data_IF_533889641825
#
_entry.id   IF_533889641825
#
_cell.length_a   1.000
_cell.length_b   1.000
_cell.length_c   1.000
_cell.angle_alpha   90.00
_cell.angle_beta   90.00
_cell.angle_gamma   90.00
#
_symmetry.space_group_name_H-M   'P 1'
#
loop_
_entity.id
_entity.type
_entity.pdbx_description
1 polymer ?
#
# COMPACT_ATOMS: atom_id res chain seq x y z
N UNK A 1 -11.45 -17.45 74.18
CA UNK A 1 -11.43 -15.90 73.44
C UNK A 1 -10.24 -16.08 71.73
N UNK A 2 -10.09 -17.28 71.37
CA UNK A 2 -9.67 -17.45 70.14
C UNK A 2 -10.19 -17.68 69.32
N UNK A 3 -11.22 -18.18 69.06
CA UNK A 3 -12.04 -18.96 67.50
C UNK A 3 -12.42 -17.42 67.15
N UNK A 4 -12.85 -16.17 68.19
CA UNK A 4 -13.57 -15.08 67.38
C UNK A 4 -12.16 -13.98 66.72
N UNK A 5 -10.86 -14.21 66.55
CA UNK A 5 -9.97 -14.15 66.16
C UNK A 5 -9.86 -14.54 64.74
N UNK A 6 -9.42 -15.82 64.74
CA UNK A 6 -9.54 -16.90 63.81
C UNK A 6 -10.53 -16.63 62.69
N UNK A 7 -11.81 -15.95 62.50
CA UNK A 7 -12.61 -16.35 62.07
C UNK A 7 -12.68 -14.39 61.73
N UNK A 8 -12.31 -13.97 62.51
CA UNK A 8 -11.74 -12.33 61.73
C UNK A 8 -10.65 -11.72 60.56
N UNK A 9 -9.37 -12.98 60.52
CA UNK A 9 -8.32 -13.01 60.05
C UNK A 9 -8.77 -13.67 58.97
N UNK A 10 -9.39 -14.78 58.57
CA UNK A 10 -9.94 -15.37 57.23
C UNK A 10 -11.14 -14.30 56.67
N UNK A 11 -11.93 -13.83 57.62
CA UNK A 11 -12.84 -13.12 56.70
C UNK A 11 -11.54 -11.85 55.84
N UNK A 12 -10.54 -11.20 56.85
CA UNK A 12 -10.06 -10.08 56.65
C UNK A 12 -9.45 -10.66 55.04
N UNK A 13 -8.02 -11.59 55.50
CA UNK A 13 -7.96 -12.43 53.96
C UNK A 13 -8.86 -12.39 52.65
N UNK A 14 -9.90 -12.98 53.13
CA UNK A 14 -10.68 -13.27 51.92
C UNK A 14 -11.31 -11.39 51.47
N UNK A 15 -11.18 -10.95 52.48
CA UNK A 15 -11.82 -9.57 51.84
C UNK A 15 -10.44 -8.76 50.76
N UNK A 16 -9.45 -9.07 51.01
CA UNK A 16 -7.97 -8.29 51.04
C UNK A 16 -8.06 -9.58 48.80
N UNK A 17 -8.05 -10.23 49.17
CA UNK A 17 -8.40 -11.42 48.03
C UNK A 17 -9.13 -10.84 46.87
N UNK A 18 -10.53 -10.38 47.60
CA UNK A 18 -11.33 -9.87 46.42
C UNK A 18 -10.72 -8.56 46.20
N UNK A 19 -10.26 -7.38 46.69
CA UNK A 19 -9.54 -6.56 46.67
C UNK A 19 -8.68 -6.45 45.31
N UNK A 20 -7.87 -7.64 45.62
CA UNK A 20 -6.10 -7.64 45.14
C UNK A 20 -7.51 -8.71 43.28
N UNK A 21 -7.96 -9.36 43.17
CA UNK A 21 -8.75 -9.80 41.91
C UNK A 21 -9.81 -8.53 41.32
N UNK A 22 -10.49 -7.57 42.27
CA UNK A 22 -10.42 -6.52 41.84
C UNK A 22 -9.65 -5.55 40.47
N UNK A 23 -8.32 -5.45 41.81
CA UNK A 23 -7.76 -4.31 41.04
C UNK A 23 -6.24 -5.22 39.79
N UNK A 24 -6.36 -6.72 39.77
CA UNK A 24 -5.66 -7.29 38.75
C UNK A 24 -7.19 -7.24 37.69
N UNK A 25 -8.28 -6.97 37.49
CA UNK A 25 -9.20 -7.05 36.60
C UNK A 25 -9.17 -5.28 36.40
N UNK A 26 -9.05 -4.51 36.77
CA UNK A 26 -8.99 -2.96 36.37
C UNK A 26 -7.24 -3.52 35.81
N UNK A 27 -6.74 -3.92 35.99
CA UNK A 27 -5.40 -3.52 35.66
C UNK A 27 -5.09 -4.38 34.02
N UNK A 28 -6.08 -5.44 33.56
CA UNK A 28 -6.21 -6.21 32.65
C UNK A 28 -7.10 -5.24 31.59
N UNK A 29 -8.30 -4.56 32.32
CA UNK A 29 -8.86 -3.58 31.31
C UNK A 29 -8.35 -2.56 31.02
N UNK A 30 -7.24 -1.70 31.84
CA UNK A 30 -6.16 -0.72 31.67
C UNK A 30 -4.96 -1.48 30.57
N UNK A 31 -4.87 -2.37 30.28
CA UNK A 31 -4.11 -2.75 29.56
C UNK A 31 -4.91 -3.98 28.37
N UNK A 32 -6.04 -4.37 27.66
CA UNK A 32 -6.79 -3.99 26.91
C UNK A 32 -6.84 -2.82 26.24
N UNK A 33 -7.33 -1.89 27.00
CA UNK A 33 -7.54 -0.31 26.40
C UNK A 33 -6.71 0.26 26.04
N UNK A 34 -4.94 0.20 26.42
CA UNK A 34 -3.95 0.53 25.94
C UNK A 34 -3.67 -0.26 23.94
N UNK A 35 -3.72 -1.48 24.72
CA UNK A 35 -3.32 -2.44 23.32
C UNK A 35 -4.72 -1.73 21.96
N UNK A 36 -5.84 -2.06 22.68
CA UNK A 36 -7.12 -1.60 21.69
C UNK A 36 -6.56 -0.44 21.17
N UNK A 37 -5.64 1.11 21.86
CA UNK A 37 -5.60 1.87 21.01
C UNK A 37 -4.26 2.09 20.40
N UNK A 38 -3.36 1.10 20.59
CA UNK A 38 -2.10 0.75 19.59
C UNK A 38 -2.50 -0.11 18.46
N UNK A 39 -3.91 -0.68 18.43
CA UNK A 39 -4.17 -1.52 17.43
C UNK A 39 -4.91 -0.31 16.17
N UNK A 40 -5.51 0.47 17.25
CA UNK A 40 -5.81 1.39 16.34
C UNK A 40 -5.24 2.43 15.33
N UNK A 41 -4.62 2.82 16.15
CA UNK A 41 -2.95 4.09 15.51
C UNK A 41 -2.38 2.73 14.61
N UNK A 42 -2.08 2.17 14.74
CA UNK A 42 -1.77 0.82 13.70
C UNK A 42 -2.66 0.90 12.47
N UNK A 43 -4.24 1.06 12.27
CA UNK A 43 -5.02 1.12 11.55
C UNK A 43 -4.94 2.08 11.05
N UNK A 44 -4.79 3.19 11.66
CA UNK A 44 -4.50 4.44 11.22
C UNK A 44 -3.80 4.74 9.97
N UNK A 45 -2.87 4.74 11.08
CA UNK A 45 -1.17 4.74 10.10
C UNK A 45 -1.32 4.15 8.20
N UNK A 46 -1.90 2.79 8.46
CA UNK A 46 -2.07 2.26 7.49
C UNK A 46 -2.84 2.49 6.25
N UNK A 47 -3.41 3.31 7.01
CA UNK A 47 -4.97 3.99 6.08
C UNK A 47 -4.08 5.07 5.65
N UNK A 48 -3.37 5.90 6.76
CA UNK A 48 -2.94 7.45 6.34
C UNK A 48 -1.50 6.69 4.64
N UNK A 49 -1.07 6.00 4.73
CA UNK A 49 0.28 5.35 4.26
C UNK A 49 -0.60 5.21 2.89
N UNK A 50 -1.79 4.33 2.82
CA UNK A 50 -2.65 4.54 1.66
C UNK A 50 -3.04 5.30 0.98
N UNK A 51 -3.59 6.48 1.71
CA UNK A 51 -3.75 7.87 1.02
C UNK A 51 -2.54 8.38 0.68
N UNK A 52 -1.85 8.72 1.20
CA UNK A 52 -0.25 8.93 0.95
C UNK A 52 -0.49 8.50 -0.88
N UNK A 53 -0.08 7.12 -0.87
CA UNK A 53 0.44 6.39 -1.74
C UNK A 53 -0.38 6.96 -3.60
N UNK A 54 -2.18 6.44 -2.82
CA UNK A 54 -2.97 6.97 -3.76
C UNK A 54 -2.97 8.42 -4.67
N UNK A 55 -2.45 9.46 -3.51
CA UNK A 55 -2.30 10.87 -3.51
C UNK A 55 -1.08 11.45 -4.46
N UNK A 56 0.25 10.47 -4.07
CA UNK A 56 1.32 10.26 -4.65
C UNK A 56 1.02 10.32 -5.74
N UNK A 57 0.49 8.78 -6.53
CA UNK A 57 -0.13 8.41 -8.03
C UNK A 57 -0.98 9.95 -8.55
N UNK A 58 -1.80 9.88 -7.99
CA UNK A 58 -2.52 11.39 -8.88
C UNK A 58 -1.71 12.33 -8.75
N UNK A 59 -0.52 12.81 -7.95
CA UNK A 59 0.17 13.98 -8.60
C UNK A 59 1.09 13.15 -9.62
N UNK A 60 1.53 12.11 -9.79
CA UNK A 60 2.01 11.77 -11.05
C UNK A 60 1.24 11.10 -12.22
N UNK A 61 0.12 11.30 -12.13
CA UNK A 61 -0.76 11.09 -13.30
C UNK A 61 -0.70 12.58 -13.87
N UNK A 62 -1.46 13.37 -13.02
CA UNK A 62 -1.61 14.77 -13.21
C UNK A 62 -0.33 15.54 -13.80
N UNK A 63 1.03 15.10 -12.98
CA UNK A 63 2.54 15.91 -13.66
C UNK A 63 2.47 15.11 -15.15
N UNK A 64 1.98 13.92 -15.32
CA UNK A 64 2.21 13.15 -16.85
C UNK A 64 0.88 13.61 -17.39
N UNK A 65 -0.24 14.02 -17.07
CA UNK A 65 -0.92 15.25 -18.31
C UNK A 65 -0.60 16.33 -18.48
N UNK A 66 0.36 16.96 -17.24
CA UNK A 66 0.60 18.35 -17.80
C UNK A 66 1.83 18.69 -18.87
N UNK A 67 2.46 17.08 -18.78
CA UNK A 67 3.75 17.20 -19.94
C UNK A 67 3.00 16.58 -21.15
N UNK A 68 2.25 16.27 -21.05
CA UNK A 68 1.48 15.55 -22.60
C UNK A 68 1.29 16.39 -23.30
N UNK A 69 0.81 17.82 -22.75
CA UNK A 69 -0.05 18.94 -23.03
C UNK A 69 0.82 20.24 -23.59
N UNK A 70 1.89 20.13 -23.36
CA UNK A 70 3.39 21.05 -23.97
C UNK A 70 3.93 20.72 -24.69
N UNK A 71 4.69 19.35 -24.66
CA UNK A 71 6.45 19.29 -25.10
C UNK A 71 6.09 17.65 -25.89
N UNK A 72 4.97 16.98 -26.45
CA UNK A 72 5.08 15.51 -26.65
C UNK A 72 4.65 15.53 -28.67
N UNK A 73 5.85 14.82 -29.16
CA UNK A 73 5.73 13.93 -30.30
C UNK A 73 4.49 12.89 -30.20
N UNK A 74 3.97 13.37 -32.10
CA UNK A 74 2.66 12.54 -32.10
C UNK A 74 3.00 10.43 -31.82
N UNK A 75 4.66 10.66 -32.02
CA UNK A 75 4.92 9.02 -31.74
C UNK A 75 5.02 8.79 -30.03
N UNK A 76 5.13 9.49 -29.13
CA UNK A 76 5.15 9.66 -27.95
C UNK A 76 3.69 9.64 -27.35
N UNK A 77 2.91 10.29 -28.26
CA UNK A 77 1.04 10.03 -27.78
C UNK A 77 0.97 8.83 -28.11
N UNK A 78 1.26 8.16 -28.92
CA UNK A 78 1.06 6.57 -29.80
C UNK A 78 1.23 5.76 -28.83
N UNK A 79 2.41 5.74 -28.32
CA UNK A 79 2.90 4.90 -27.18
C UNK A 79 2.36 5.31 -26.14
N UNK A 80 2.04 6.73 -25.22
CA UNK A 80 1.16 6.83 -24.40
C UNK A 80 -0.70 6.25 -24.57
N UNK A 81 -1.09 6.30 -25.38
CA UNK A 81 -2.34 5.79 -25.91
C UNK A 81 -2.24 4.06 -25.81
N UNK A 82 -0.87 3.39 -25.94
CA UNK A 82 -0.85 2.32 -26.41
C UNK A 82 -0.51 1.67 -24.43
N UNK A 83 0.43 2.23 -23.66
CA UNK A 83 0.53 1.70 -22.53
C UNK A 83 -0.52 2.16 -21.17
N UNK A 84 -1.43 2.92 -21.56
CA UNK A 84 -2.80 3.02 -20.91
C UNK A 84 -3.73 2.21 -21.19
N UNK A 85 -4.04 2.04 -22.38
CA UNK A 85 -4.57 0.75 -22.82
C UNK A 85 -4.39 -0.69 -22.31
N UNK A 86 -3.12 -0.95 -22.33
CA UNK A 86 -2.58 -1.73 -21.61
C UNK A 86 -2.81 -2.32 -20.41
N UNK A 87 -2.29 -1.30 -19.48
CA UNK A 87 -2.72 -1.18 -18.07
C UNK A 87 -4.51 -1.19 -17.70
N UNK A 88 -5.29 -0.85 -18.65
CA UNK A 88 -6.76 -1.19 -18.27
C UNK A 88 -7.09 -2.84 -18.96
N UNK A 89 -5.92 -3.21 -19.50
CA UNK A 89 -6.19 -4.77 -19.74
C UNK A 89 -5.05 -5.38 -19.21
N UNK A 90 -4.34 -5.24 -18.22
CA UNK A 90 -3.36 -6.21 -17.79
C UNK A 90 -3.69 -7.78 -16.93
N UNK A 91 -5.47 -7.64 -16.58
CA UNK A 91 -5.50 -8.91 -16.35
C UNK A 91 -6.38 -9.62 -17.29
N UNK A 92 -6.65 -9.23 -18.67
CA UNK A 92 -7.25 -9.93 -19.27
C UNK A 92 -6.57 -9.93 -20.76
N UNK A 93 -7.54 -10.83 -21.45
CA UNK A 93 -6.96 -11.73 -22.85
C UNK A 93 -7.62 -11.07 -23.87
N UNK A 94 -7.69 -9.99 -24.19
CA UNK A 94 -8.01 -8.92 -25.02
C UNK A 94 -6.97 -8.32 -26.57
N UNK A 95 -7.73 -8.38 -27.57
CA UNK A 95 -6.87 -8.11 -28.86
C UNK A 95 -7.11 -6.49 -28.95
N UNK A 96 -5.89 -5.56 -28.84
CA UNK A 96 -5.45 -4.36 -29.48
C UNK A 96 -5.56 -3.88 -30.79
N UNK A 97 -6.26 -2.75 -31.11
CA UNK A 97 -5.85 -2.66 -32.55
C UNK A 97 -5.55 -1.09 -31.99
N UNK A 98 -4.24 -0.85 -33.05
CA UNK A 98 -3.71 0.18 -33.13
C UNK A 98 -3.36 0.76 -34.66
N UNK A 99 -3.93 2.33 -35.07
CA UNK A 99 -3.41 2.36 -35.91
C UNK A 99 -2.11 3.22 -36.15
N UNK A 100 -1.41 3.18 -34.83
CA UNK A 100 0.30 3.49 -35.01
C UNK A 100 1.47 2.58 -35.78
N UNK A 101 1.68 2.32 -36.96
CA UNK A 101 2.68 1.74 -36.94
C UNK A 101 3.76 1.55 -36.45
N UNK A 102 4.22 2.33 -35.65
CA UNK A 102 5.33 2.90 -34.50
C UNK A 102 5.28 1.75 -33.32
N UNK A 103 3.74 2.03 -33.05
CA UNK A 103 3.52 1.31 -31.48
C UNK A 103 3.37 -0.58 -31.51
N UNK A 104 2.66 -0.59 -32.96
CA UNK A 104 2.63 -1.91 -33.13
C UNK A 104 3.99 -2.06 -34.20
N UNK A 105 5.60 -1.92 -34.35
CA UNK A 105 6.29 -1.92 -33.90
C UNK A 105 7.53 -2.53 -32.95
N UNK A 106 7.23 -1.34 -31.72
CA UNK A 106 7.46 -1.10 -30.53
C UNK A 106 7.71 -2.61 -29.76
N UNK A 107 5.87 -2.91 -30.11
CA UNK A 107 5.23 -4.21 -29.17
C UNK A 107 6.23 -5.49 -29.52
N UNK A 108 5.83 -5.62 -31.03
CA UNK A 108 5.71 -7.03 -32.04
C UNK A 108 7.50 -7.18 -32.08
N UNK A 109 8.23 -5.95 -31.97
CA UNK A 109 9.67 -6.39 -32.40
C UNK A 109 10.88 -6.13 -31.98
N UNK A 110 10.42 -5.07 -30.73
CA UNK A 110 11.45 -4.36 -29.77
C UNK A 110 11.36 -5.15 -28.26
N UNK A 111 10.09 -5.80 -28.29
CA UNK A 111 9.75 -6.53 -27.01
C UNK A 111 10.77 -7.47 -26.40
N UNK A 112 11.23 -8.32 -27.20
CA UNK A 112 12.37 -9.10 -27.08
C UNK A 112 14.14 -8.53 -27.17
N UNK A 113 14.22 -7.80 -28.62
CA UNK A 113 14.78 -7.19 -28.48
C UNK A 113 15.57 -5.96 -27.58
N UNK A 114 14.67 -5.64 -26.91
CA UNK A 114 15.17 -4.62 -25.60
C UNK A 114 15.77 -5.43 -24.83
N UNK A 115 14.88 -6.43 -24.09
CA UNK A 115 15.03 -7.79 -22.84
C UNK A 115 16.33 -8.12 -23.29
N UNK A 116 16.39 -8.41 -24.25
CA UNK A 116 18.39 -9.11 -24.73
C UNK A 116 19.39 -7.79 -24.81
N UNK A 117 19.15 -6.63 -25.06
CA UNK A 117 20.17 -5.76 -25.84
C UNK A 117 20.09 -4.15 -24.01
N UNK A 118 19.42 -4.62 -23.22
CA UNK A 118 19.65 -3.77 -22.21
C UNK A 118 19.21 -2.69 -22.57
N UNK A 119 18.07 -1.84 -23.68
CA UNK A 119 17.92 -0.59 -23.86
C UNK A 119 18.94 0.12 -24.63
N UNK A 120 19.80 -0.17 -25.50
CA UNK A 120 20.79 0.41 -26.10
C UNK A 120 20.58 -0.19 -27.92
N UNK A 121 20.39 0.64 -28.72
CA UNK A 121 20.01 0.86 -30.07
C UNK A 121 21.48 0.51 -30.63
N UNK A 122 21.51 -0.25 -32.25
CA UNK A 122 22.76 -0.88 -32.80
C UNK A 122 23.79 -0.25 -32.90
N UNK A 123 23.87 1.48 -32.81
CA UNK A 123 24.76 2.04 -32.80
C UNK A 123 25.06 2.51 -31.11
N UNK A 124 24.72 1.91 -30.04
CA UNK A 124 25.85 2.09 -29.01
C UNK A 124 24.99 2.66 -28.14
N UNK A 125 23.98 3.46 -28.71
CA UNK A 125 23.77 4.78 -27.43
C UNK A 125 22.23 3.97 -26.63
N UNK A 126 22.02 5.07 -25.42
CA UNK A 126 21.24 4.79 -25.18
C UNK A 126 19.67 4.97 -25.69
N UNK A 127 18.48 4.22 -25.78
CA UNK A 127 17.10 4.93 -26.52
C UNK A 127 16.71 5.93 -25.02
N UNK A 128 17.09 6.99 -25.95
CA UNK A 128 16.80 8.44 -24.82
C UNK A 128 15.08 9.01 -25.81
N UNK A 129 14.30 8.44 -25.27
CA UNK A 129 13.01 9.51 -25.72
C UNK A 129 12.92 10.61 -25.11
#
# INVERSE_FOLDING_TARGET
>A
MGKNMLVREEKREREEKRRERREEKREKRREKRREEKRREEKRKRREEKRREEEREEKRREEKREERLSSSWSSQACELYALYQALELLKDKVETLFTDSKYAFAIVHTFGKIWKERGLINIRGKRLIH
#
